data_IF_798985962565
#
_entry.id   IF_798985962565
#
_cell.length_a   1.000
_cell.length_b   1.000
_cell.length_c   1.000
_cell.angle_alpha   90.00
_cell.angle_beta   90.00
_cell.angle_gamma   90.00
#
_symmetry.space_group_name_H-M   'P 1'
#
loop_
_entity.id
_entity.type
_entity.pdbx_description
1 polymer ?
#
# COMPACT_ATOMS: atom_id res chain seq x y z
N UNK A 1 16.37 -10.99 -0.88
CA UNK A 1 16.66 -9.22 -0.13
C UNK A 1 16.78 -9.07 1.55
N UNK A 2 17.81 -8.38 1.80
CA UNK A 2 17.46 -8.46 2.79
C UNK A 2 16.76 -6.79 3.45
N UNK A 3 15.49 -7.25 4.10
CA UNK A 3 14.81 -6.15 4.48
C UNK A 3 15.34 -5.28 5.73
N UNK A 4 15.10 -3.44 5.50
CA UNK A 4 15.58 -2.95 6.23
C UNK A 4 14.53 -2.64 7.42
N UNK A 5 15.01 -3.21 8.74
CA UNK A 5 14.12 -2.72 10.17
C UNK A 5 13.52 -1.44 9.86
N UNK A 6 13.88 -0.65 8.97
CA UNK A 6 13.20 1.01 9.31
C UNK A 6 11.70 0.89 8.18
N UNK A 7 12.11 0.08 7.66
CA UNK A 7 10.45 -0.07 6.53
C UNK A 7 9.51 -1.03 7.26
N UNK A 8 9.71 -2.05 8.30
CA UNK A 8 9.03 -2.56 9.15
C UNK A 8 7.94 -1.53 9.90
N UNK A 9 8.98 -0.30 10.33
CA UNK A 9 8.00 0.71 11.04
C UNK A 9 7.43 1.50 10.09
N UNK A 10 8.11 1.92 9.00
CA UNK A 10 7.17 2.73 7.77
C UNK A 10 6.07 1.88 7.66
N UNK A 11 5.79 0.61 7.64
CA UNK A 11 4.57 -0.20 7.45
C UNK A 11 3.28 0.05 7.80
N UNK A 12 4.06 0.06 9.58
CA UNK A 12 3.45 -0.13 10.71
C UNK A 12 2.98 1.30 10.78
N UNK A 13 3.23 3.10 10.87
CA UNK A 13 2.79 3.88 10.91
C UNK A 13 2.16 4.33 9.71
N UNK A 14 2.36 3.60 8.20
CA UNK A 14 1.54 4.14 7.22
C UNK A 14 -0.10 3.45 7.48
N UNK A 15 0.07 2.29 7.93
CA UNK A 15 -1.09 1.08 8.56
C UNK A 15 -1.62 2.19 9.17
N UNK A 16 -1.03 2.80 10.45
CA UNK A 16 -2.02 3.41 11.51
C UNK A 16 -2.97 4.62 10.31
N UNK A 17 -2.17 5.57 9.48
CA UNK A 17 -2.45 6.55 8.71
C UNK A 17 -3.51 6.05 8.02
N UNK A 18 -3.96 4.91 7.28
CA UNK A 18 -4.69 4.64 6.44
C UNK A 18 -6.03 4.30 7.23
N UNK A 19 -5.64 3.65 8.71
CA UNK A 19 -6.68 3.37 9.42
C UNK A 19 -7.66 4.38 10.26
N UNK A 20 -6.53 5.50 10.32
CA UNK A 20 -6.95 6.99 11.09
C UNK A 20 -8.18 7.55 9.95
N UNK A 21 -7.87 7.23 8.98
CA UNK A 21 -8.44 7.67 7.77
C UNK A 21 -9.87 6.82 6.79
N UNK A 22 -9.90 5.98 7.34
CA UNK A 22 -10.82 5.27 7.35
C UNK A 22 -11.73 4.85 8.11
N UNK A 23 -11.81 5.42 9.86
CA UNK A 23 -12.26 5.69 11.33
C UNK A 23 -12.96 6.95 10.54
N UNK A 24 -12.20 7.91 9.92
CA UNK A 24 -12.73 9.10 9.49
C UNK A 24 -14.06 8.78 8.45
N UNK A 25 -13.78 8.54 7.32
CA UNK A 25 -14.68 7.85 6.39
C UNK A 25 -15.88 7.77 7.08
N UNK A 26 -15.85 6.42 8.18
CA UNK A 26 -16.62 5.65 8.65
C UNK A 26 -17.48 6.09 9.70
N UNK A 27 -17.31 7.82 9.89
CA UNK A 27 -17.40 8.37 11.08
C UNK A 27 -18.66 10.12 10.08
N UNK A 28 -18.61 9.69 8.83
CA UNK A 28 -19.03 10.75 7.90
C UNK A 28 -17.99 11.80 7.96
N UNK A 29 -17.22 12.08 7.90
CA UNK A 29 -15.84 13.19 7.60
C UNK A 29 -15.73 12.89 6.45
N UNK A 30 -15.21 13.84 5.52
CA UNK A 30 -14.82 14.28 4.28
C UNK A 30 -13.26 13.99 4.82
N UNK A 31 -12.77 12.99 4.02
CA UNK A 31 -11.14 12.93 4.07
C UNK A 31 -10.41 13.23 2.62
N UNK A 32 -9.17 14.12 2.78
CA UNK A 32 -8.78 14.09 1.43
C UNK A 32 -7.88 12.98 1.37
N UNK A 33 -8.53 12.47 0.11
CA UNK A 33 -7.57 11.28 -0.25
C UNK A 33 -6.12 11.50 -1.91
N UNK A 34 -6.55 12.55 -2.12
CA UNK A 34 -5.55 13.28 -3.21
C UNK A 34 -3.74 12.50 -2.96
N UNK A 35 -3.48 12.42 -1.64
CA UNK A 35 -2.21 12.38 -1.45
C UNK A 35 -1.96 10.83 -1.18
N UNK A 36 -3.31 9.99 -1.12
CA UNK A 36 -2.65 7.93 -1.32
C UNK A 36 -2.40 7.80 -2.80
N UNK A 37 -1.50 6.58 -2.58
CA UNK A 37 -1.33 6.65 -3.87
C UNK A 37 -1.91 4.93 -4.43
N UNK A 38 -2.98 5.00 -4.26
CA UNK A 38 -4.00 4.69 -4.83
C UNK A 38 -5.11 5.09 -5.84
N UNK A 39 -5.20 4.14 -6.94
CA UNK A 39 -5.63 5.05 -7.70
C UNK A 39 -7.21 5.81 -7.59
N UNK A 40 -7.21 6.88 -7.91
CA UNK A 40 -8.69 7.58 -7.98
C UNK A 40 -9.50 7.35 -9.02
N UNK A 41 -10.48 7.02 -9.24
CA UNK A 41 -11.37 7.06 -10.00
C UNK A 41 -12.55 7.97 -9.83
N UNK A 42 -13.46 8.47 -10.59
CA UNK A 42 -14.08 9.97 -10.16
C UNK A 42 -15.54 9.19 -9.75
N UNK A 43 -15.73 7.83 -9.27
CA UNK A 43 -16.82 7.43 -8.69
C UNK A 43 -16.25 6.42 -7.61
N UNK A 44 -15.16 6.43 -7.54
CA UNK A 44 -14.70 4.95 -6.34
C UNK A 44 -14.85 5.18 -4.89
N UNK A 45 -15.76 4.52 -4.00
CA UNK A 45 -15.62 4.76 -3.06
C UNK A 45 -14.35 5.22 -1.78
N UNK A 46 -14.72 6.33 -1.07
CA UNK A 46 -13.55 6.87 -0.43
C UNK A 46 -13.35 5.27 0.61
N UNK A 47 -14.33 4.65 1.34
CA UNK A 47 -14.02 3.41 2.44
C UNK A 47 -13.24 1.92 1.93
N UNK A 48 -13.83 1.97 0.59
CA UNK A 48 -13.44 0.83 0.15
C UNK A 48 -11.87 0.72 -0.81
N UNK A 49 -11.54 1.95 -0.85
CA UNK A 49 -10.22 2.34 -1.34
C UNK A 49 -9.04 2.31 0.14
N UNK A 50 -9.37 2.80 0.79
CA UNK A 50 -8.77 2.82 2.28
C UNK A 50 -8.69 1.28 2.62
N UNK A 51 -9.95 0.57 2.60
CA UNK A 51 -9.70 -0.68 3.20
C UNK A 51 -8.73 -1.37 1.73
N UNK A 52 -8.44 -1.27 0.74
CA UNK A 52 -8.06 -2.07 0.02
C UNK A 52 -6.76 -1.45 0.08
N UNK A 53 -6.54 -0.45 0.40
CA UNK A 53 -4.80 0.05 0.72
C UNK A 53 -4.84 -0.74 2.04
N UNK A 54 -5.47 -0.99 3.10
CA UNK A 54 -5.45 -1.26 4.56
C UNK A 54 -4.26 -2.71 4.39
N UNK A 55 -5.29 -3.22 3.49
CA UNK A 55 -5.13 -4.76 3.27
C UNK A 55 -4.03 -5.13 2.33
N UNK A 56 -3.41 -4.10 1.42
CA UNK A 56 -2.07 -4.05 0.68
C UNK A 56 -1.32 -3.90 1.84
N UNK A 57 -1.38 -2.71 2.86
CA UNK A 57 -0.15 -2.77 3.99
C UNK A 57 -0.14 -3.85 4.75
N UNK A 58 -1.33 -4.82 5.18
CA UNK A 58 -1.61 -6.05 6.09
C UNK A 58 -0.49 -7.17 5.31
N UNK A 59 -0.62 -7.32 4.09
CA UNK A 59 0.20 -8.45 3.29
C UNK A 59 1.44 -8.00 3.16
N UNK A 60 1.63 -6.75 2.87
CA UNK A 60 3.19 -6.14 2.90
C UNK A 60 3.78 -6.85 4.63
N UNK A 61 3.39 -6.63 5.54
CA UNK A 61 3.90 -6.59 6.98
C UNK A 61 3.51 -7.94 7.00
N UNK A 62 2.34 -9.22 6.66
CA UNK A 62 3.09 -10.56 7.07
C UNK A 62 4.01 -11.22 6.32
N UNK A 63 4.40 -10.30 4.95
CA UNK A 63 5.43 -10.94 3.88
C UNK A 63 7.20 -10.40 4.75
N UNK A 64 6.55 -9.51 5.58
CA UNK A 64 8.31 -8.79 5.89
C UNK A 64 9.31 -9.78 5.97
N UNK A 65 9.42 -10.56 6.79
CA UNK A 65 10.23 -11.55 7.02
C UNK A 65 10.28 -12.81 6.13
N UNK A 66 9.38 -12.84 5.11
CA UNK A 66 9.69 -13.71 4.27
C UNK A 66 10.73 -13.38 3.31
N UNK A 67 10.64 -14.45 1.96
CA UNK A 67 11.40 -14.26 0.86
C UNK A 67 10.29 -13.94 -0.29
N UNK A 68 9.27 -13.60 0.31
CA UNK A 68 7.75 -12.72 -0.63
C UNK A 68 7.79 -11.47 -0.48
N UNK A 69 8.62 -10.45 0.46
CA UNK A 69 8.87 -9.51 0.78
C UNK A 69 9.86 -8.32 -0.21
N UNK A 70 9.29 -7.50 -1.07
CA UNK A 70 9.35 -6.77 -1.96
C UNK A 70 10.00 -7.12 -3.09
N UNK A 71 8.62 -8.52 -3.94
CA UNK A 71 8.40 -8.87 -4.86
C UNK A 71 6.90 -8.28 -5.57
N UNK A 72 6.82 -8.53 -6.90
CA UNK A 72 5.68 -8.02 -7.28
C UNK A 72 4.12 -9.20 -6.97
N UNK A 73 3.17 -8.69 -6.58
CA UNK A 73 2.16 -10.22 -6.27
C UNK A 73 1.68 -11.02 -7.08
N UNK A 74 1.99 -10.13 -8.50
CA UNK A 74 1.54 -10.43 -9.76
C UNK A 74 2.31 -11.43 -10.82
N UNK A 75 3.34 -11.11 -10.62
CA UNK A 75 4.88 -11.77 -11.31
C UNK A 75 6.11 -12.26 -10.71
N UNK A 76 5.63 -11.57 -9.60
CA UNK A 76 6.87 -12.56 -8.54
C UNK A 76 8.24 -11.62 -8.65
N UNK A 77 8.66 -10.90 -9.61
CA UNK A 77 9.77 -10.21 -9.96
C UNK A 77 10.23 -9.10 -8.58
N UNK A 78 11.18 -9.04 -8.77
CA UNK A 78 11.49 -8.27 -7.58
C UNK A 78 11.38 -6.55 -8.00
N UNK A 79 10.59 -5.74 -6.83
CA UNK A 79 10.95 -4.63 -7.11
C UNK A 79 11.71 -3.90 -6.49
N UNK A 80 11.61 -2.74 -7.12
CA UNK A 80 13.42 -1.65 -7.02
C UNK A 80 13.35 -0.71 -5.78
N UNK A 81 14.43 -1.32 -5.30
CA UNK A 81 15.02 -1.19 -3.58
C UNK A 81 14.54 -0.29 -3.55
N UNK A 82 14.77 0.88 -3.85
CA UNK A 82 14.96 2.59 -4.25
C UNK A 82 13.41 2.65 -3.64
N UNK A 83 12.45 1.90 -4.24
CA UNK A 83 11.01 2.18 -4.57
C UNK A 83 10.65 1.72 -3.07
N UNK A 84 10.78 0.55 -2.79
CA UNK A 84 10.25 -0.01 -1.63
C UNK A 84 11.35 1.11 -0.50
N UNK A 85 12.32 1.63 -0.34
CA UNK A 85 12.88 2.68 0.37
C UNK A 85 11.92 3.65 1.15
N UNK A 86 10.98 4.56 -0.04
CA UNK A 86 10.21 5.43 -0.13
C UNK A 86 8.96 4.61 -0.05
N UNK A 87 8.55 3.45 -0.51
CA UNK A 87 7.37 3.22 0.02
C UNK A 87 7.42 1.83 -0.04
N UNK A 88 7.67 1.13 1.36
CA UNK A 88 7.75 -0.22 1.53
C UNK A 88 6.27 -1.21 1.70
N UNK A 89 5.59 -0.54 1.20
CA UNK A 89 4.13 -1.51 0.84
C UNK A 89 4.05 -1.33 -0.96
N UNK A 90 4.48 -1.14 -1.19
CA UNK A 90 4.34 -1.61 -3.18
C UNK A 90 4.76 -3.48 -3.16
N UNK A 91 2.97 -3.31 -3.60
CA UNK A 91 2.26 -4.38 -4.21
C UNK A 91 2.73 -5.06 -5.37
N UNK A 92 3.15 -3.86 -6.53
CA UNK A 92 3.37 -4.66 -8.17
C UNK A 92 4.53 -3.96 -8.50
N UNK A 93 4.67 -4.49 -9.42
CA UNK A 93 6.18 -4.03 -10.71
C UNK A 93 5.40 -2.66 -11.04
N UNK A 94 5.96 -1.66 -12.09
CA UNK A 94 6.12 -0.61 -12.76
C UNK A 94 4.98 -1.30 -13.66
N UNK A 95 4.97 -2.35 -14.54
CA UNK A 95 4.33 -3.06 -15.41
C UNK A 95 2.81 -3.83 -14.71
N UNK A 96 2.47 -4.56 -13.84
CA UNK A 96 1.37 -4.42 -13.63
C UNK A 96 0.87 -3.15 -12.46
N UNK A 97 1.44 -2.42 -11.67
CA UNK A 97 0.72 -1.10 -11.60
C UNK A 97 -0.02 -0.06 -12.12
N UNK A 98 0.75 -0.05 -13.15
CA UNK A 98 -0.36 0.34 -14.84
C UNK A 98 -1.32 -0.31 -15.27
N UNK A 99 -1.37 -1.74 -14.52
CA UNK A 99 -3.13 -2.56 -14.85
C UNK A 99 -3.95 -2.45 -14.11
N UNK A 100 -3.75 -1.42 -13.17
CA UNK A 100 -5.20 -0.98 -12.21
C UNK A 100 -5.65 0.65 -12.30
N UNK A 101 -5.06 0.78 -13.56
CA UNK A 101 -5.78 2.59 -13.86
C UNK A 101 -6.18 2.34 -15.14
N UNK A 102 -6.87 1.09 -15.06
CA UNK A 102 -7.70 1.15 -16.71
C UNK A 102 -9.16 0.27 -16.31
#
# INVERSE_FOLDING_TARGET
>A
MRADPAWKSALLHKGQDVADLLEAVLSGKEVDLASLPVPSGPDQDPELRLRNFLEQIDRAIKAFDTDAFGRCEVCGVNLDRNALQQQPWLATCPTHAARWIS
#
